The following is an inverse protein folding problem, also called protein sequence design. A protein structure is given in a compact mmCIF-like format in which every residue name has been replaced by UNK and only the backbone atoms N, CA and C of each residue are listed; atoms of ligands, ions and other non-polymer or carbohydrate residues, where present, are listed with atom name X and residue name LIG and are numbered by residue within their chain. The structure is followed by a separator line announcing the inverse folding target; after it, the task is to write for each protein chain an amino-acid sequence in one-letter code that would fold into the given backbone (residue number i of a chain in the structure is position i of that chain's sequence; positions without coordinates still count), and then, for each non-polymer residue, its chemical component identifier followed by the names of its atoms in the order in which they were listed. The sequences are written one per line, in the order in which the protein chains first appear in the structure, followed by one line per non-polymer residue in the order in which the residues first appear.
data_IF_064147488419
#
_entry.id   IF_064147488419
#
_cell.length_a   1.000
_cell.length_b   1.000
_cell.length_c   1.000
_cell.angle_alpha   90.00
_cell.angle_beta   90.00
_cell.angle_gamma   90.00
#
_symmetry.space_group_name_H-M   'P 1'
#
loop_
_entity.id
_entity.type
_entity.pdbx_description
1 polymer ?
#
# COMPACT_ATOMS: atom_id res chain seq x y z
N UNK A 1 39.34 -24.36 42.94
CA UNK A 1 39.62 -25.02 41.96
C UNK A 1 37.81 -25.25 41.15
N UNK A 2 37.65 -24.25 40.56
CA UNK A 2 37.56 -24.05 39.05
C UNK A 2 36.71 -24.98 38.24
N UNK A 3 36.13 -24.35 37.45
CA UNK A 3 35.88 -22.98 36.80
C UNK A 3 34.70 -23.18 36.30
N UNK A 4 34.46 -21.71 35.39
CA UNK A 4 33.14 -21.39 35.07
C UNK A 4 33.70 -21.23 33.70
N UNK A 5 32.21 -21.35 33.25
CA UNK A 5 32.63 -20.43 31.59
C UNK A 5 31.39 -20.21 31.33
N UNK A 6 30.60 -18.96 31.21
CA UNK A 6 30.22 -18.18 30.31
C UNK A 6 30.68 -18.26 28.57
N UNK A 7 29.21 -18.48 28.16
CA UNK A 7 28.80 -18.26 26.79
C UNK A 7 28.93 -16.74 26.49
N UNK A 8 29.74 -16.03 25.44
CA UNK A 8 29.70 -14.85 24.97
C UNK A 8 29.33 -14.83 23.98
N UNK A 9 27.97 -14.18 23.59
CA UNK A 9 27.40 -13.24 22.20
C UNK A 9 29.12 -12.77 21.34
N UNK A 10 29.02 -13.72 20.30
CA UNK A 10 30.29 -12.64 19.67
C UNK A 10 29.26 -11.42 18.45
N UNK A 11 30.09 -10.23 18.98
CA UNK A 11 29.97 -8.93 18.56
C UNK A 11 30.91 -9.13 17.19
N UNK A 12 30.19 -8.69 16.15
CA UNK A 12 30.63 -8.73 14.79
C UNK A 12 30.80 -7.20 14.68
N UNK A 13 32.54 -6.94 14.33
CA UNK A 13 32.90 -5.65 14.32
C UNK A 13 32.68 -5.33 12.84
N UNK A 14 32.21 -3.67 13.13
CA UNK A 14 31.79 -2.56 11.92
C UNK A 14 33.15 -2.34 11.39
N UNK A 15 32.83 -2.73 10.04
CA UNK A 15 34.24 -2.10 9.39
C UNK A 15 34.07 -0.47 8.87
N UNK A 16 35.12 0.01 8.98
CA UNK A 16 35.52 1.37 9.34
C UNK A 16 35.32 1.67 7.47
N UNK A 17 34.09 2.78 7.34
CA UNK A 17 33.55 3.17 6.20
C UNK A 17 34.56 4.57 6.02
N UNK A 18 34.64 4.32 4.72
CA UNK A 18 35.87 5.45 4.20
C UNK A 18 35.03 7.27 4.08
N UNK A 19 35.96 8.47 4.57
CA UNK A 19 34.63 9.44 4.29
C UNK A 19 34.86 10.12 3.32
N UNK A 20 33.97 10.19 2.41
CA UNK A 20 33.59 11.04 1.25
C UNK A 20 34.01 12.18 1.82
N UNK A 21 34.79 12.91 0.69
CA UNK A 21 35.17 14.29 0.75
C UNK A 21 33.91 15.59 0.69
N UNK A 22 34.35 16.30 1.69
CA UNK A 22 33.75 17.43 1.81
C UNK A 22 33.45 18.61 0.28
N UNK A 23 32.50 19.37 -0.27
CA UNK A 23 32.76 19.99 -0.83
C UNK A 23 33.03 21.01 -0.13
N UNK A 24 33.79 22.11 -0.89
CA UNK A 24 34.15 23.35 -0.23
C UNK A 24 33.42 24.47 -1.36
N UNK A 25 32.66 25.51 -0.58
CA UNK A 25 32.19 26.43 -1.40
C UNK A 25 33.36 27.81 -1.22
N UNK A 26 32.77 28.14 -2.46
CA UNK A 26 33.64 30.13 -2.48
C UNK A 26 35.15 29.82 -3.16
N UNK A 27 34.52 30.72 -4.24
CA UNK A 27 35.83 31.87 -4.63
C UNK A 27 34.70 32.90 -6.02
N UNK A 28 34.74 33.95 -5.26
CA UNK A 28 33.84 35.04 -6.33
C UNK A 28 34.75 35.78 -6.82
N UNK A 29 35.04 35.82 -8.06
CA UNK A 29 36.09 36.71 -9.23
C UNK A 29 35.74 37.01 -10.28
N UNK A 30 36.15 38.02 -10.98
CA UNK A 30 35.26 38.84 -11.72
C UNK A 30 34.82 38.96 -13.16
N UNK A 31 33.63 39.54 -13.89
CA UNK A 31 33.23 39.35 -14.99
C UNK A 31 34.06 39.59 -16.24
N UNK A 32 34.21 38.42 -17.05
CA UNK A 32 34.86 39.36 -18.68
C UNK A 32 33.50 39.51 -19.52
N UNK A 33 33.70 40.23 -20.52
CA UNK A 33 32.83 40.99 -21.11
C UNK A 33 32.58 39.61 -22.75
N UNK A 34 30.97 39.93 -22.49
CA UNK A 34 30.75 39.03 -23.89
C UNK A 34 31.27 39.56 -25.17
N UNK A 35 31.70 38.49 -26.01
CA UNK A 35 32.03 38.62 -27.26
C UNK A 35 31.12 38.36 -28.30
N UNK A 36 30.59 39.12 -29.06
CA UNK A 36 29.88 39.23 -29.89
C UNK A 36 30.69 38.10 -31.47
N UNK A 37 29.31 37.21 -32.23
CA UNK A 37 29.45 37.22 -33.36
C UNK A 37 29.49 35.47 -32.91
N UNK A 38 28.68 35.06 -33.62
CA UNK A 38 28.25 33.72 -34.46
C UNK A 38 26.85 33.36 -34.57
N UNK A 39 26.83 33.16 -36.45
CA UNK A 39 25.55 33.61 -37.15
C UNK A 39 25.34 32.05 -37.09
N UNK A 40 23.95 31.64 -36.51
CA UNK A 40 23.26 30.08 -37.62
C UNK A 40 22.46 29.72 -36.13
N UNK A 41 21.17 30.01 -36.07
CA UNK A 41 20.45 29.47 -35.24
C UNK A 41 18.86 29.83 -35.97
N UNK A 42 18.56 29.14 -37.23
CA UNK A 42 17.47 29.22 -37.66
C UNK A 42 16.14 29.00 -36.62
N UNK A 43 15.82 30.03 -36.31
CA UNK A 43 14.79 29.54 -34.87
C UNK A 43 13.38 29.77 -35.41
N UNK A 44 12.97 28.32 -35.63
CA UNK A 44 11.78 27.58 -35.58
C UNK A 44 10.18 28.57 -34.86
N UNK A 45 10.07 30.31 -35.37
CA UNK A 45 8.96 30.81 -34.69
C UNK A 45 8.32 30.52 -35.90
N UNK A 46 7.00 29.55 -35.12
CA UNK A 46 5.40 29.21 -35.39
C UNK A 46 4.97 27.94 -35.40
N UNK A 47 5.47 27.58 -34.12
CA UNK A 47 4.53 26.24 -33.44
C UNK A 47 3.90 26.19 -32.18
N UNK A 48 3.82 27.45 -31.78
CA UNK A 48 2.78 27.07 -30.55
C UNK A 48 1.92 28.54 -30.30
N UNK A 49 0.70 28.07 -29.93
CA UNK A 49 0.09 29.26 -28.83
C UNK A 49 -1.36 28.71 -28.22
N UNK A 50 -2.19 27.83 -29.39
CA UNK A 50 -3.77 27.50 -28.72
C UNK A 50 -3.46 26.15 -28.78
N UNK A 51 -2.98 25.34 -30.22
CA UNK A 51 -2.47 24.07 -29.94
C UNK A 51 -2.76 23.25 -29.08
N UNK A 52 -1.22 23.52 -28.46
CA UNK A 52 -0.46 22.85 -27.46
C UNK A 52 -1.68 22.78 -26.47
N UNK A 53 -1.93 23.77 -25.73
CA UNK A 53 -2.68 23.76 -24.80
C UNK A 53 -3.90 22.92 -24.55
N UNK A 54 -4.81 23.28 -26.01
CA UNK A 54 -5.91 22.29 -26.02
C UNK A 54 -5.51 20.90 -27.05
N UNK A 55 -4.40 19.97 -27.42
CA UNK A 55 -4.18 18.99 -27.25
C UNK A 55 -3.72 18.45 -25.88
N UNK A 56 -2.95 19.32 -24.93
CA UNK A 56 -2.69 18.72 -23.53
C UNK A 56 -4.21 18.87 -23.17
N UNK A 57 -5.19 19.49 -23.00
CA UNK A 57 -6.77 19.32 -22.31
C UNK A 57 -7.48 17.92 -22.63
N UNK A 58 -6.99 17.95 -23.96
CA UNK A 58 -7.91 16.71 -24.88
C UNK A 58 -7.36 15.34 -24.14
N UNK A 59 -6.02 15.49 -24.41
CA UNK A 59 -5.38 13.58 -24.15
C UNK A 59 -5.28 13.69 -22.67
N UNK A 60 -4.87 14.93 -21.65
CA UNK A 60 -5.70 14.55 -20.09
C UNK A 60 -7.51 14.18 -19.86
N UNK A 61 -8.14 14.71 -20.89
CA UNK A 61 -9.43 14.51 -20.82
C UNK A 61 -10.05 12.95 -21.36
N UNK A 62 -9.73 12.51 -22.01
CA UNK A 62 -9.34 10.79 -22.78
C UNK A 62 -8.36 10.44 -21.57
N UNK A 63 -7.67 10.97 -20.77
CA UNK A 63 -6.66 9.97 -19.97
C UNK A 63 -7.95 9.79 -18.88
N UNK A 64 -8.36 10.85 -17.99
CA UNK A 64 -9.15 11.01 -17.12
C UNK A 64 -10.67 10.19 -17.49
N UNK A 65 -10.84 9.71 -18.59
CA UNK A 65 -11.94 8.50 -18.75
C UNK A 65 -11.62 7.18 -18.67
N UNK A 66 -10.27 7.87 -19.76
CA UNK A 66 -10.16 6.10 -19.55
C UNK A 66 -9.71 5.49 -17.74
N UNK A 67 -9.44 6.97 -16.82
CA UNK A 67 -9.12 6.33 -15.84
C UNK A 67 -10.25 5.22 -14.65
N UNK A 68 -11.61 5.89 -15.40
CA UNK A 68 -12.37 5.30 -14.61
C UNK A 68 -12.88 4.04 -14.90
N UNK A 69 -12.25 3.86 -15.91
CA UNK A 69 -12.99 2.50 -16.37
C UNK A 69 -11.95 1.25 -16.20
N UNK A 70 -10.36 1.60 -15.46
CA UNK A 70 -9.38 0.81 -15.66
C UNK A 70 -9.13 0.52 -14.05
N UNK A 71 -9.57 1.39 -13.20
CA UNK A 71 -9.78 1.77 -12.04
C UNK A 71 -8.45 2.20 -11.52
N UNK A 72 -7.76 3.08 -11.98
CA UNK A 72 -6.43 4.03 -12.22
C UNK A 72 -5.10 3.29 -12.70
N UNK A 73 -5.41 2.21 -13.38
CA UNK A 73 -4.33 1.39 -14.07
C UNK A 73 -4.15 1.87 -15.70
N UNK A 74 -3.09 2.08 -16.52
CA UNK A 74 -2.71 2.54 -17.63
C UNK A 74 -2.78 1.45 -18.62
N UNK A 75 -3.52 1.45 -19.38
CA UNK A 75 -3.96 0.42 -20.62
C UNK A 75 -2.56 -0.25 -21.06
N UNK A 76 -2.36 1.19 -21.03
CA UNK A 76 -0.53 1.38 -21.89
C UNK A 76 0.66 1.18 -21.51
N UNK A 77 0.79 1.21 -20.21
CA UNK A 77 1.94 0.35 -19.63
C UNK A 77 1.88 -1.24 -19.10
N UNK A 78 0.44 -1.53 -18.78
CA UNK A 78 0.26 -3.30 -19.17
C UNK A 78 0.69 -3.46 -20.44
N UNK A 79 0.10 -3.18 -21.83
CA UNK A 79 0.54 -3.72 -22.69
C UNK A 79 2.19 -3.32 -23.12
N UNK A 80 2.68 -2.55 -22.44
CA UNK A 80 4.16 -2.52 -22.91
C UNK A 80 4.66 -3.47 -22.22
N UNK A 81 4.44 -4.39 -20.56
CA UNK A 81 5.62 -4.53 -19.67
C UNK A 81 4.62 -6.19 -20.74
N UNK A 82 3.47 -6.54 -21.09
CA UNK A 82 3.41 -7.84 -21.65
C UNK A 82 3.92 -8.25 -22.89
N UNK A 83 4.31 -6.94 -23.75
CA UNK A 83 4.98 -6.93 -24.74
C UNK A 83 6.56 -7.45 -24.85
N UNK A 84 6.94 -6.38 -23.77
CA UNK A 84 8.68 -6.66 -23.61
C UNK A 84 8.93 -7.94 -22.86
N UNK A 85 7.82 -8.89 -22.29
CA UNK A 85 7.97 -10.02 -21.54
C UNK A 85 8.25 -10.75 -23.02
N UNK A 86 6.93 -11.15 -23.88
CA UNK A 86 6.24 -11.65 -24.52
C UNK A 86 7.35 -12.07 -25.73
N UNK A 87 8.33 -10.50 -26.07
CA UNK A 87 9.03 -10.73 -27.11
C UNK A 87 10.49 -11.53 -26.25
N UNK A 88 10.75 -11.08 -25.45
CA UNK A 88 12.33 -11.75 -24.77
C UNK A 88 11.99 -12.91 -23.86
N UNK A 89 10.51 -13.29 -24.27
CA UNK A 89 10.73 -14.81 -23.52
C UNK A 89 10.51 -16.14 -25.31
N UNK A 90 9.96 -15.27 -26.00
CA UNK A 90 10.00 -15.87 -27.42
C UNK A 90 11.23 -16.02 -28.21
N UNK A 91 12.37 -15.34 -27.65
CA UNK A 91 14.02 -14.75 -28.23
C UNK A 91 14.85 -15.92 -27.02
N UNK A 92 14.08 -16.47 -26.13
CA UNK A 92 14.95 -16.87 -25.06
C UNK A 92 14.77 -18.83 -25.03
N UNK A 93 15.60 -19.37 -26.18
CA UNK A 93 15.37 -20.78 -25.99
C UNK A 93 15.49 -21.25 -24.97
N UNK A 94 16.40 -20.97 -24.32
CA UNK A 94 17.32 -21.19 -22.90
C UNK A 94 16.28 -21.41 -21.79
N UNK A 95 15.25 -20.62 -21.66
CA UNK A 95 13.98 -19.97 -21.40
C UNK A 95 13.10 -20.82 -21.43
N UNK A 96 12.97 -21.04 -22.69
CA UNK A 96 11.87 -22.10 -23.12
C UNK A 96 11.90 -23.69 -22.73
N UNK A 97 13.10 -24.35 -23.31
CA UNK A 97 13.57 -25.11 -22.59
C UNK A 97 13.47 -25.42 -21.27
N UNK A 98 13.73 -24.73 -20.51
CA UNK A 98 13.66 -24.82 -19.41
C UNK A 98 12.34 -24.81 -18.30
N UNK A 99 11.19 -23.83 -19.81
CA UNK A 99 9.53 -23.79 -18.91
C UNK A 99 9.68 -24.95 -19.70
N UNK A 100 9.72 -25.52 -20.49
CA UNK A 100 9.11 -27.32 -20.69
C UNK A 100 9.49 -28.32 -19.50
N UNK A 101 10.80 -28.32 -19.46
CA UNK A 101 11.25 -29.21 -18.42
C UNK A 101 10.76 -29.40 -16.79
N UNK A 102 10.25 -27.89 -17.01
CA UNK A 102 9.61 -27.73 -15.44
C UNK A 102 8.03 -27.96 -15.64
N UNK A 103 7.28 -27.81 -16.79
CA UNK A 103 5.90 -28.53 -17.24
C UNK A 103 5.96 -30.12 -16.82
N UNK A 104 6.65 -30.81 -17.69
CA UNK A 104 6.84 -31.98 -17.89
C UNK A 104 7.41 -32.41 -16.56
N UNK A 105 7.99 -32.17 -15.21
CA UNK A 105 8.59 -32.92 -13.70
C UNK A 105 7.22 -32.41 -13.02
N UNK A 106 6.47 -30.98 -13.28
CA UNK A 106 5.14 -30.84 -12.59
C UNK A 106 4.19 -31.72 -13.29
N UNK A 107 3.82 -32.19 -14.81
CA UNK A 107 3.22 -33.18 -15.21
C UNK A 107 3.23 -34.45 -14.58
N UNK A 108 4.76 -34.45 -14.59
CA UNK A 108 5.30 -36.41 -13.61
C UNK A 108 5.00 -36.80 -12.31
N UNK A 109 5.07 -35.50 -11.69
CA UNK A 109 4.62 -34.94 -10.27
C UNK A 109 2.97 -35.46 -9.72
N UNK A 110 2.41 -34.51 -10.72
CA UNK A 110 0.97 -34.90 -10.38
C UNK A 110 0.41 -36.31 -10.70
N UNK A 111 1.09 -36.96 -11.87
CA UNK A 111 0.82 -38.36 -12.45
C UNK A 111 0.95 -39.11 -11.56
N UNK A 112 2.28 -39.09 -10.58
CA UNK A 112 2.48 -40.47 -9.55
C UNK A 112 2.27 -40.09 -8.31
N UNK A 113 1.66 -38.40 -7.76
CA UNK A 113 0.68 -38.14 -6.68
C UNK A 113 -0.56 -39.17 -7.32
N UNK A 114 -0.78 -38.69 -8.29
CA UNK A 114 -2.39 -38.67 -8.60
C UNK A 114 -1.86 -41.19 -8.74
N UNK A 115 -1.19 -41.00 -8.67
CA UNK A 115 -0.99 -43.28 -9.02
C UNK A 115 -0.82 -43.25 -7.51
N UNK A 116 -0.17 -42.64 -6.59
CA UNK A 116 -0.34 -42.78 -4.95
C UNK A 116 -1.25 -42.99 -4.10
N UNK A 117 -2.08 -41.67 -4.46
CA UNK A 117 -3.91 -41.46 -4.00
C UNK A 117 -4.42 -43.26 -4.94
N UNK A 118 -4.54 -43.21 -6.00
CA UNK A 118 -4.77 -44.40 -6.14
C UNK A 118 -4.36 -45.69 -5.41
N UNK A 119 -3.45 -46.14 -5.16
CA UNK A 119 -2.95 -46.86 -3.85
C UNK A 119 -3.01 -47.09 -2.67
N UNK A 120 -3.22 -45.57 -2.12
CA UNK A 120 -3.07 -45.35 -0.73
C UNK A 120 -4.28 -44.77 -0.03
N UNK A 121 -5.35 -45.39 -0.86
CA UNK A 121 -6.86 -44.78 -0.57
C UNK A 121 -6.93 -43.37 -0.64
N UNK A 122 -5.93 -42.87 -1.19
CA UNK A 122 -6.69 -40.81 -1.47
C UNK A 122 -5.25 -40.18 0.21
N UNK A 123 -4.93 -40.94 0.89
CA UNK A 123 -4.18 -40.67 2.00
C UNK A 123 -2.21 -40.33 1.22
N UNK A 124 -1.60 -39.70 0.20
CA UNK A 124 -0.86 -39.40 0.13
C UNK A 124 0.03 -38.00 0.12
N UNK A 125 0.89 -37.67 0.51
CA UNK A 125 1.26 -36.14 0.85
C UNK A 125 1.63 -35.29 -0.87
N UNK A 126 1.07 -33.83 -0.52
CA UNK A 126 0.72 -33.31 -1.21
C UNK A 126 1.97 -33.29 -2.25
N UNK A 127 1.49 -32.85 -3.92
CA UNK A 127 2.88 -32.70 -4.52
C UNK A 127 3.43 -31.23 -4.41
N UNK A 128 2.90 -30.54 -3.92
CA UNK A 128 2.90 -28.90 -3.41
C UNK A 128 1.99 -28.48 -2.58
N UNK A 129 2.44 -27.97 -1.36
CA UNK A 129 1.81 -27.04 -0.32
C UNK A 129 1.45 -25.67 -0.77
N UNK A 130 0.55 -25.20 -0.43
CA UNK A 130 -0.07 -23.69 -0.67
C UNK A 130 0.88 -22.68 0.08
N UNK A 131 1.10 -21.31 -0.14
CA UNK A 131 1.92 -20.15 0.56
C UNK A 131 1.33 -20.49 1.71
N UNK A 132 1.93 -20.07 2.59
CA UNK A 132 1.22 -19.93 4.22
C UNK A 132 0.29 -18.81 4.47
N UNK A 133 0.33 -18.07 3.09
CA UNK A 133 -0.97 -16.94 3.19
C UNK A 133 -2.12 -17.58 2.60
N UNK A 134 -1.96 -18.54 1.57
CA UNK A 134 -2.97 -18.97 0.84
C UNK A 134 -4.39 -20.09 1.32
N UNK A 135 -5.08 -19.44 2.14
CA UNK A 135 -6.02 -20.40 2.50
C UNK A 135 -7.26 -20.41 1.84
N UNK A 136 -7.34 -20.53 0.45
CA UNK A 136 -8.26 -21.09 -0.71
C UNK A 136 -8.73 -22.60 -0.48
N UNK A 137 -7.66 -23.18 0.16
CA UNK A 137 -7.65 -24.41 -0.21
C UNK A 137 -7.76 -25.55 1.19
N UNK A 138 -7.65 -24.25 2.38
CA UNK A 138 -7.49 -25.37 4.15
C UNK A 138 -8.59 -26.13 4.13
N UNK A 139 -9.79 -25.77 3.69
CA UNK A 139 -10.84 -26.73 4.31
C UNK A 139 -11.06 -28.01 3.71
N UNK A 140 -11.13 -29.39 4.94
CA UNK A 140 -11.50 -30.58 5.05
C UNK A 140 -11.65 -31.05 3.16
N UNK A 141 -12.85 -30.66 2.80
CA UNK A 141 -13.84 -30.97 1.53
C UNK A 141 -12.23 -30.63 0.48
N UNK A 142 -11.50 -29.95 0.40
CA UNK A 142 -10.53 -30.16 -0.16
C UNK A 142 -9.49 -31.23 -0.44
N UNK A 143 -9.82 -32.49 0.47
CA UNK A 143 -8.94 -33.21 0.47
C UNK A 143 -9.21 -33.94 0.31
N UNK A 144 -10.04 -34.49 -0.30
CA UNK A 144 -11.01 -35.68 -0.66
C UNK A 144 -11.21 -35.35 -2.13
N UNK A 145 -11.01 -36.99 -2.67
CA UNK A 145 -11.27 -36.51 -4.35
C UNK A 145 -12.78 -36.22 -5.26
N UNK A 146 -12.56 -35.87 -5.99
CA UNK A 146 -11.71 -35.38 -7.41
C UNK A 146 -11.29 -33.81 -6.81
N UNK A 147 -11.57 -33.75 -5.92
CA UNK A 147 -11.10 -31.82 -5.39
C UNK A 147 -9.41 -31.78 -4.94
N UNK A 148 -8.95 -32.91 -4.85
CA UNK A 148 -7.39 -33.34 -3.92
C UNK A 148 -6.36 -32.85 -5.30
N UNK A 149 -6.71 -33.51 -6.62
CA UNK A 149 -6.20 -32.59 -7.86
C UNK A 149 -6.34 -31.99 -8.47
N UNK A 150 -7.45 -31.25 -8.40
CA UNK A 150 -7.89 -29.55 -8.89
C UNK A 150 -7.02 -28.79 -8.27
N UNK A 151 -7.55 -28.61 -6.87
CA UNK A 151 -6.50 -27.70 -6.50
C UNK A 151 -4.78 -28.16 -6.60
N UNK A 152 -3.89 -29.39 -6.41
CA UNK A 152 -2.97 -29.27 -6.60
C UNK A 152 -2.55 -29.07 -8.35
N UNK A 153 -2.99 -29.23 -9.05
CA UNK A 153 -3.02 -29.17 -10.59
C UNK A 153 -2.47 -27.68 -10.13
N UNK A 154 -3.77 -26.92 -10.13
CA UNK A 154 -3.73 -25.35 -9.69
C UNK A 154 -2.77 -24.83 -9.27
N UNK A 155 -2.43 -25.48 -7.93
CA UNK A 155 -1.06 -24.72 -7.62
C UNK A 155 0.51 -24.58 -8.29
N UNK A 156 0.01 -26.11 -9.06
CA UNK A 156 1.58 -26.65 -10.03
C UNK A 156 1.11 -25.29 -11.17
N UNK A 157 0.45 -25.35 -11.99
CA UNK A 157 -0.14 -24.40 -13.01
C UNK A 157 0.53 -22.81 -12.31
N UNK A 158 0.16 -22.39 -10.96
CA UNK A 158 0.17 -21.08 -10.63
C UNK A 158 1.94 -21.00 -10.30
N UNK A 159 2.81 -22.03 -9.67
CA UNK A 159 4.15 -22.50 -9.72
C UNK A 159 4.93 -22.34 -11.35
N UNK A 160 4.41 -22.89 -12.08
CA UNK A 160 4.56 -23.03 -13.47
C UNK A 160 4.67 -21.30 -13.95
N UNK A 161 3.35 -20.71 -13.83
CA UNK A 161 3.28 -19.27 -14.14
C UNK A 161 4.28 -18.48 -13.47
N UNK A 162 4.41 -18.45 -12.55
CA UNK A 162 5.74 -17.66 -11.29
C UNK A 162 6.90 -18.01 -12.70
N UNK A 163 7.45 -19.05 -12.80
CA UNK A 163 8.45 -19.89 -13.08
C UNK A 163 8.31 -18.77 -15.20
N UNK A 164 7.49 -18.64 -15.74
CA UNK A 164 7.05 -18.34 -17.16
C UNK A 164 7.15 -16.54 -16.94
N UNK A 165 6.86 -15.74 -15.57
CA UNK A 165 7.01 -14.49 -15.47
C UNK A 165 8.59 -13.91 -15.31
N UNK A 166 9.33 -14.61 -14.35
CA UNK A 166 10.29 -14.29 -13.71
C UNK A 166 11.66 -14.87 -14.29
N UNK A 167 12.84 -14.12 -14.43
CA UNK A 167 14.14 -14.95 -14.59
C UNK A 167 14.19 -14.97 -16.08
N UNK A 168 13.65 -14.03 -16.83
CA UNK A 168 13.68 -13.61 -18.39
C UNK A 168 15.12 -12.21 -18.71
N UNK A 169 15.84 -12.75 -19.19
CA UNK A 169 16.72 -12.21 -19.53
C UNK A 169 16.40 -10.86 -20.73
N UNK A 170 16.41 -9.76 -19.98
CA UNK A 170 16.16 -8.28 -21.18
C UNK A 170 14.77 -7.83 -20.91
N UNK A 171 14.04 -8.71 -20.12
CA UNK A 171 12.75 -7.91 -19.36
C UNK A 171 12.94 -7.22 -18.56
N UNK A 172 12.76 -6.18 -18.17
CA UNK A 172 12.85 -4.44 -17.04
C UNK A 172 12.22 -5.42 -15.69
N UNK A 173 13.04 -5.40 -14.32
CA UNK A 173 12.40 -5.66 -13.71
C UNK A 173 10.83 -5.04 -12.51
N UNK A 174 10.81 -4.09 -13.73
CA UNK A 174 9.48 -3.07 -13.45
C UNK A 174 8.18 -4.29 -14.10
N UNK A 175 9.09 -4.31 -15.76
CA UNK A 175 7.86 -5.18 -16.40
C UNK A 175 7.98 -6.44 -16.17
N UNK A 176 8.73 -7.40 -15.95
CA UNK A 176 9.07 -8.94 -15.21
C UNK A 176 8.30 -8.80 -13.55
N UNK A 177 8.03 -7.88 -12.70
CA UNK A 177 7.30 -7.56 -11.60
C UNK A 177 5.67 -7.68 -11.85
N UNK A 178 5.61 -6.45 -12.72
CA UNK A 178 3.84 -6.39 -13.23
C UNK A 178 3.63 -7.58 -13.79
N UNK A 179 4.45 -8.34 -14.54
CA UNK A 179 3.92 -9.52 -15.12
C UNK A 179 3.80 -10.34 -14.29
N UNK A 180 4.68 -10.63 -13.31
CA UNK A 180 4.31 -11.98 -12.47
C UNK A 180 3.28 -11.47 -11.58
N UNK A 181 2.94 -10.31 -11.29
CA UNK A 181 1.45 -9.88 -11.04
C UNK A 181 0.09 -9.99 -11.22
N UNK A 182 0.01 -9.58 -12.45
CA UNK A 182 -0.90 -9.95 -13.35
C UNK A 182 -1.28 -11.26 -13.67
N UNK A 183 -0.20 -11.79 -13.77
CA UNK A 183 -0.38 -13.08 -14.30
C UNK A 183 -0.70 -14.07 -12.95
N UNK A 184 -0.56 -13.98 -11.67
CA UNK A 184 -1.02 -14.44 -10.44
C UNK A 184 -2.56 -13.64 -10.17
N UNK A 185 -2.77 -12.22 -10.32
CA UNK A 185 -4.15 -12.19 -10.24
C UNK A 185 -4.83 -12.76 -11.53
N UNK A 186 -4.63 -13.08 -12.53
CA UNK A 186 -5.66 -13.39 -13.48
C UNK A 186 -5.29 -15.25 -13.31
N UNK A 187 -4.45 -15.63 -12.78
CA UNK A 187 -4.64 -17.11 -12.25
C UNK A 187 -5.64 -17.44 -10.57
N UNK A 188 -5.77 -16.21 -9.82
CA UNK A 188 -6.88 -16.52 -8.67
C UNK A 188 -8.18 -15.79 -9.23
N UNK A 189 -8.17 -15.39 -10.30
CA UNK A 189 -9.42 -15.06 -10.64
C UNK A 189 -10.09 -16.18 -11.32
N UNK A 190 -9.42 -17.20 -12.00
CA UNK A 190 -9.68 -18.88 -12.46
C UNK A 190 -10.10 -19.20 -11.35
N UNK A 191 -9.20 -19.72 -10.52
CA UNK A 191 -9.01 -20.45 -9.12
C UNK A 191 -10.38 -21.20 -9.43
N UNK A 192 -10.16 -22.87 -8.80
CA UNK A 192 -11.53 -23.83 -8.60
C UNK A 192 -12.27 -23.46 -7.59
N UNK A 193 -11.49 -22.83 -6.47
CA UNK A 193 -12.43 -21.89 -4.91
C UNK A 193 -13.23 -20.99 -5.36
N UNK A 194 -13.31 -20.53 -6.47
CA UNK A 194 -14.37 -19.46 -7.07
C UNK A 194 -15.39 -19.31 -7.60
N UNK A 195 -15.63 -20.69 -8.26
CA UNK A 195 -16.91 -21.47 -8.76
C UNK A 195 -17.63 -22.56 -8.05
N UNK A 196 -18.80 -22.03 -8.12
CA UNK A 196 -19.66 -23.42 -7.19
C UNK A 196 -19.67 -24.31 -7.74
N UNK A 197 -19.41 -24.70 -8.98
CA UNK A 197 -19.44 -26.50 -9.60
C UNK A 197 -18.20 -27.00 -9.21
N UNK A 198 -16.80 -26.29 -8.97
CA UNK A 198 -15.71 -26.72 -8.39
C UNK A 198 -15.04 -26.74 -7.44
N UNK A 199 -16.05 -25.86 -5.98
CA UNK A 199 -15.77 -25.95 -4.85
C UNK A 199 -16.59 -26.98 -4.06
N UNK A 200 -15.70 -27.63 -3.02
CA UNK A 200 -16.19 -28.65 -2.47
C UNK A 200 -17.13 -28.09 -1.28
N UNK A 201 -16.68 -26.86 -0.74
CA UNK A 201 -17.31 -26.50 0.47
C UNK A 201 -18.54 -25.98 -0.03
N UNK A 202 -18.69 -25.43 -1.13
CA UNK A 202 -19.94 -24.90 -1.61
C UNK A 202 -20.85 -25.72 -1.80
N UNK A 203 -20.38 -26.69 -2.53
CA UNK A 203 -21.12 -28.18 -3.06
C UNK A 203 -21.73 -28.73 -1.33
N UNK A 204 -21.12 -29.10 -0.64
CA UNK A 204 -21.05 -29.33 0.24
C UNK A 204 -21.98 -28.64 1.53
N UNK A 205 -22.22 -27.03 1.06
CA UNK A 205 -22.99 -26.72 1.64
C UNK A 205 -24.65 -26.25 1.14
N UNK A 206 -24.67 -26.58 -0.25
CA UNK A 206 -25.52 -26.70 -1.35
C UNK A 206 -26.56 -27.73 -0.88
N UNK A 207 -25.73 -29.08 -0.66
CA UNK A 207 -26.57 -30.25 -0.14
C UNK A 207 -27.13 -30.19 1.49
N UNK A 208 -26.29 -29.86 2.20
CA UNK A 208 -26.74 -29.70 3.54
C UNK A 208 -27.85 -28.37 3.98
N UNK A 209 -28.09 -27.67 3.10
CA UNK A 209 -28.97 -26.42 2.97
C UNK A 209 -30.04 -26.54 2.05
N UNK A 210 -29.69 -27.69 1.20
CA UNK A 210 -31.14 -27.71 0.28
C UNK A 210 -31.06 -26.39 -0.91
N UNK A 211 -29.97 -26.18 -1.38
CA UNK A 211 -29.31 -24.74 -2.05
C UNK A 211 -30.04 -23.72 -1.48
N UNK A 212 -30.43 -23.24 -0.54
CA UNK A 212 -30.90 -22.01 0.79
C UNK A 212 -29.40 -21.24 0.56
N UNK A 213 -28.44 -21.40 0.32
CA UNK A 213 -27.08 -21.08 0.54
C UNK A 213 -27.08 -19.97 -0.91
N UNK A 214 -27.92 -20.68 -2.15
CA UNK A 214 -26.88 -20.10 -2.68
C UNK A 214 -28.40 -18.99 -3.33
N UNK A 215 -29.48 -19.18 -2.77
CA UNK A 215 -30.36 -17.93 -2.88
C UNK A 215 -30.52 -16.77 -1.83
N UNK A 216 -29.30 -17.16 -0.39
CA UNK A 216 -29.08 -16.07 -0.03
C UNK A 216 -27.68 -15.45 -0.33
N UNK A 217 -27.26 -16.43 -1.26
CA UNK A 217 -26.03 -15.70 -1.89
C UNK A 217 -26.39 -14.72 -2.49
N UNK A 218 -27.26 -15.03 -3.64
CA UNK A 218 -27.74 -14.37 -4.75
C UNK A 218 -28.91 -12.88 -4.25
N UNK A 219 -28.96 -12.78 -3.04
CA UNK A 219 -29.91 -11.85 -2.27
C UNK A 219 -28.88 -10.57 -1.78
N UNK A 220 -27.71 -11.92 -0.98
CA UNK A 220 -26.56 -10.60 -0.74
C UNK A 220 -25.85 -10.35 -1.53
N UNK A 221 -25.55 -10.48 -3.02
CA UNK A 221 -25.36 -9.88 -4.52
C UNK A 221 -25.99 -8.80 -4.80
N UNK A 222 -27.36 -8.89 -4.74
CA UNK A 222 -28.38 -7.85 -5.10
C UNK A 222 -28.45 -6.70 -4.07
N UNK A 223 -28.78 -6.86 -2.87
CA UNK A 223 -28.45 -6.14 -1.87
C UNK A 223 -26.85 -5.18 -2.06
N UNK A 224 -25.95 -6.22 -1.92
CA UNK A 224 -24.85 -5.01 -2.24
C UNK A 224 -24.47 -4.54 -3.87
N UNK A 225 -25.03 -4.86 -4.78
CA UNK A 225 -24.88 -4.25 -6.00
C UNK A 225 -26.10 -3.11 -6.07
N UNK A 226 -27.25 -2.76 -4.86
CA UNK A 226 -27.89 -1.70 -4.72
C UNK A 226 -27.45 -0.78 -4.09
N UNK A 227 -26.54 -1.40 -3.42
CA UNK A 227 -25.98 -0.65 -1.94
C UNK A 227 -24.69 0.32 -2.69
N UNK A 228 -23.66 -0.36 -3.76
CA UNK A 228 -22.71 0.06 -4.34
C UNK A 228 -23.09 1.20 -5.14
N UNK A 229 -24.04 0.66 -6.13
CA UNK A 229 -24.93 1.79 -7.27
C UNK A 229 -25.80 3.30 -6.36
N UNK A 230 -26.15 2.88 -5.06
CA UNK A 230 -26.50 4.17 -4.06
C UNK A 230 -25.76 4.45 -3.61
N UNK A 231 -24.52 4.38 -3.24
CA UNK A 231 -23.24 5.13 -2.80
C UNK A 231 -23.73 4.62 -1.00
N UNK A 232 -24.22 3.43 -0.88
CA UNK A 232 -25.05 3.14 0.80
C UNK A 232 -23.33 2.30 0.89
N UNK A 233 -22.93 2.54 2.59
CA UNK A 233 -22.39 1.86 3.33
C UNK A 233 -22.52 0.21 2.83
N UNK A 234 -21.64 -0.85 3.54
CA UNK A 234 -21.75 -2.38 3.34
C UNK A 234 -23.17 -2.65 5.14
N UNK A 235 -23.49 -3.88 4.94
CA UNK A 235 -24.65 -4.14 5.50
C UNK A 235 -23.10 -4.29 6.79
N UNK A 236 -24.46 -3.48 8.20
CA UNK A 236 -23.50 -3.58 9.25
C UNK A 236 -23.04 -2.18 9.85
N UNK A 237 -22.31 -1.93 8.82
CA UNK A 237 -21.90 -0.37 9.58
C UNK A 237 -22.32 0.67 9.70
N UNK A 238 -23.72 0.82 9.97
CA UNK A 238 -24.78 1.59 10.11
C UNK A 238 -24.67 1.21 11.77
N UNK A 239 -24.32 0.24 12.17
CA UNK A 239 -23.95 -0.23 13.57
C UNK A 239 -22.85 0.79 14.33
N UNK A 240 -22.42 1.32 13.10
CA UNK A 240 -20.86 1.59 14.09
C UNK A 240 -20.77 3.25 13.92
N UNK A 241 -21.39 4.00 14.96
CA UNK A 241 -21.53 5.55 14.61
C UNK A 241 -20.45 6.10 15.18
N UNK A 242 -19.35 6.86 14.53
CA UNK A 242 -17.95 7.45 15.44
C UNK A 242 -18.69 8.68 16.72
N UNK A 243 -18.01 8.65 17.49
CA UNK A 243 -18.50 8.77 18.79
C UNK A 243 -19.11 8.55 20.02
N UNK A 244 -19.90 7.24 19.16
CA UNK A 244 -20.84 6.55 19.96
C UNK A 244 -19.89 5.01 20.49
N UNK A 245 -19.96 4.57 18.89
CA UNK A 245 -19.78 2.87 18.85
C UNK A 245 -17.92 2.95 18.28
N UNK A 246 -17.60 3.86 17.63
CA UNK A 246 -15.94 4.20 17.80
C UNK A 246 -15.65 5.34 17.82
N UNK A 247 -14.10 5.72 17.81
CA UNK A 247 -14.07 6.76 18.54
C UNK A 247 -14.43 7.01 20.15
N UNK A 248 -14.27 5.98 20.90
CA UNK A 248 -15.29 6.23 21.89
C UNK A 248 -14.29 6.99 23.13
N UNK A 249 -12.78 7.52 23.02
CA UNK A 249 -12.12 7.56 24.06
C UNK A 249 -12.68 9.14 24.47
N UNK A 250 -13.12 9.48 25.65
CA UNK A 250 -13.46 11.20 26.08
C UNK A 250 -12.42 12.03 25.88
N UNK A 251 -12.81 13.12 25.16
CA UNK A 251 -11.62 14.44 24.66
C UNK A 251 -12.14 15.35 24.07
N UNK A 252 -12.12 16.79 23.94
CA UNK A 252 -12.02 17.76 23.25
C UNK A 252 -11.15 18.07 22.42
N UNK A 253 -11.68 18.80 21.41
CA UNK A 253 -10.99 19.73 20.65
C UNK A 253 -10.74 20.92 20.87
N UNK A 254 -9.24 21.32 21.28
CA UNK A 254 -8.35 22.50 21.96
C UNK A 254 -7.81 23.00 20.90
N UNK A 255 -7.68 22.61 19.53
CA UNK A 255 -7.02 23.59 18.05
C UNK A 255 -7.79 22.91 17.39
N UNK A 256 -8.22 23.85 16.46
CA UNK A 256 -8.40 23.77 15.25
C UNK A 256 -7.90 25.15 14.04
N UNK A 257 -7.67 24.58 12.93
CA UNK A 257 -7.31 25.24 11.36
C UNK A 257 -7.68 25.01 10.44
N UNK A 258 -7.50 25.09 9.03
CA UNK A 258 -8.29 24.74 7.88
C UNK A 258 -7.74 23.36 7.97
N UNK A 259 -6.55 22.76 8.29
CA UNK A 259 -6.00 21.16 8.11
C UNK A 259 -6.84 20.49 9.12
N UNK A 260 -6.29 20.83 10.37
CA UNK A 260 -6.65 19.71 11.31
C UNK A 260 -7.29 20.59 12.64
N UNK A 261 -8.47 19.55 13.35
CA UNK A 261 -8.19 19.26 14.61
C UNK A 261 -7.47 18.85 15.73
N UNK A 262 -7.21 19.51 16.48
CA UNK A 262 -6.38 18.65 17.89
C UNK A 262 -7.47 18.23 18.68
N UNK A 263 -6.98 17.01 19.24
CA UNK A 263 -8.10 16.34 20.24
C UNK A 263 -6.92 16.03 21.48
N UNK A 264 -7.42 16.82 22.72
CA UNK A 264 -6.95 16.41 23.79
C UNK A 264 -7.63 15.26 24.26
N UNK A 265 -6.98 14.36 24.94
CA UNK A 265 -7.79 12.98 25.56
C UNK A 265 -7.54 13.09 26.77
N UNK A 266 -9.18 13.24 27.54
CA UNK A 266 -9.55 12.91 29.10
C UNK A 266 -8.02 12.22 29.95
N UNK A 267 -7.65 12.75 30.83
CA UNK A 267 -7.04 11.43 31.74
C UNK A 267 -7.68 11.08 32.60
N UNK A 268 -6.89 9.30 32.72
CA UNK A 268 -8.10 8.21 32.84
C UNK A 268 -7.25 7.69 34.38
N UNK A 269 -6.15 8.43 35.00
CA UNK A 269 -5.45 8.18 36.11
C UNK A 269 -5.58 9.13 36.65
N UNK A 270 -5.25 9.06 37.94
CA UNK A 270 -4.96 10.95 39.14
C UNK A 270 -4.02 11.14 38.95
N UNK A 271 -2.66 10.78 38.40
CA UNK A 271 -1.64 11.47 37.63
C UNK A 271 -0.94 11.24 36.69
N UNK A 272 -0.38 11.51 35.67
CA UNK A 272 -0.17 11.94 34.25
C UNK A 272 1.42 11.90 34.52
N UNK A 273 1.96 11.10 33.08
CA UNK A 273 3.80 12.03 33.04
C UNK A 273 3.56 13.47 32.39
N UNK A 274 5.33 13.87 32.63
CA UNK A 274 4.87 15.19 32.77
C UNK A 274 5.16 15.38 30.80
N UNK A 275 6.09 14.52 30.56
CA UNK A 275 5.81 14.37 28.98
C UNK A 275 4.64 13.86 28.42
N UNK A 276 4.07 15.03 27.70
CA UNK A 276 3.00 14.36 26.57
C UNK A 276 3.10 13.26 25.13
N UNK A 277 2.10 12.48 24.80
CA UNK A 277 2.08 11.54 23.39
C UNK A 277 1.43 12.57 22.74
N UNK A 278 1.92 13.16 21.75
CA UNK A 278 1.17 13.50 20.19
C UNK A 278 1.37 12.36 19.03
N UNK A 279 0.14 11.94 18.93
CA UNK A 279 -0.09 11.13 17.52
C UNK A 279 -0.40 11.67 15.69
N UNK A 280 0.44 11.68 15.45
CA UNK A 280 0.07 12.39 13.86
C UNK A 280 -0.27 11.04 12.85
N UNK A 281 -1.69 10.73 12.68
CA UNK A 281 -2.11 9.80 11.90
C UNK A 281 -1.98 9.68 10.28
N UNK A 282 -1.78 8.97 9.51
CA UNK A 282 -2.02 8.99 7.84
C UNK A 282 -3.51 9.59 7.78
N UNK A 283 -3.77 10.48 6.66
CA UNK A 283 -4.88 11.08 6.43
C UNK A 283 -5.51 10.33 5.21
N UNK A 284 -4.86 9.57 5.02
CA UNK A 284 -5.61 8.19 3.60
C UNK A 284 -6.93 7.86 4.52
N UNK A 285 -6.67 7.50 5.56
CA UNK A 285 -7.68 7.06 6.84
C UNK A 285 -7.89 7.56 7.59
N UNK A 286 -8.74 7.74 8.49
CA UNK A 286 -9.54 8.40 9.89
C UNK A 286 -8.52 7.99 11.16
N UNK A 287 -8.48 8.84 11.46
CA UNK A 287 -7.68 8.76 13.27
C UNK A 287 -8.20 7.49 13.98
N UNK A 288 -9.31 7.41 13.82
CA UNK A 288 -9.87 6.42 14.90
C UNK A 288 -9.88 4.87 14.18
N UNK A 289 -8.67 4.76 13.36
CA UNK A 289 -8.32 3.72 12.97
C UNK A 289 -7.28 3.24 14.82
N UNK A 290 -6.90 4.31 15.38
CA UNK A 290 -5.98 4.23 16.91
C UNK A 290 -6.86 4.38 17.75
N UNK A 291 -8.06 4.71 17.68
CA UNK A 291 -8.93 4.92 18.76
C UNK A 291 -10.13 4.19 18.09
N UNK A 292 -10.39 2.70 17.96
CA UNK A 292 -11.44 2.56 17.52
C UNK A 292 -12.49 1.94 18.68
N UNK A 293 -12.88 0.77 19.29
CA UNK A 293 -13.58 0.30 20.21
C UNK A 293 -12.36 0.29 21.41
N UNK A 294 -13.92 0.49 23.06
CA UNK A 294 -13.02 0.52 23.83
C UNK A 294 -12.33 -0.77 24.18
N UNK A 295 -12.53 -1.66 23.67
CA UNK A 295 -11.32 -2.89 23.63
C UNK A 295 -9.62 -3.01 22.85
N UNK A 296 -10.13 -2.28 21.86
CA UNK A 296 -8.52 -2.07 20.56
C UNK A 296 -8.51 -0.48 20.61
N UNK A 297 -8.51 0.27 21.09
CA UNK A 297 -8.24 1.22 21.16
C UNK A 297 -6.96 1.50 21.89
N UNK A 298 -5.57 2.56 21.13
CA UNK A 298 -4.44 2.64 21.67
C UNK A 298 -4.38 4.01 21.98
N UNK A 299 -5.55 4.55 21.99
CA UNK A 299 -5.82 6.12 22.77
C UNK A 299 -5.79 5.42 24.16
N UNK A 300 -7.12 4.86 24.77
CA UNK A 300 -7.25 4.52 25.73
C UNK A 300 -6.31 3.56 26.31
N UNK A 301 -5.21 3.12 25.78
CA UNK A 301 -4.68 2.21 26.02
C UNK A 301 -3.40 3.20 26.86
N UNK A 302 -3.36 4.01 25.90
CA UNK A 302 -2.12 5.30 26.57
C UNK A 302 -2.35 6.29 27.76
N UNK A 303 -3.79 6.36 27.58
CA UNK A 303 -4.31 6.81 28.87
C UNK A 303 -4.29 6.63 29.72
N UNK A 304 -4.54 4.95 29.91
CA UNK A 304 -4.23 4.28 31.09
C UNK A 304 -3.03 4.13 31.38
N UNK A 305 -2.24 4.08 30.48
CA UNK A 305 -0.84 4.22 31.17
C UNK A 305 -0.17 5.16 32.03
N UNK A 306 -1.01 6.66 32.22
CA UNK A 306 -0.82 7.41 32.70
C UNK A 306 -0.22 8.53 31.66
N UNK A 307 0.07 8.81 30.16
CA UNK A 307 0.28 10.14 29.41
C UNK A 307 -0.90 10.61 29.20
N UNK A 308 -0.63 11.97 28.76
CA UNK A 308 -1.41 12.89 28.62
C UNK A 308 -1.35 12.93 27.12
N UNK A 309 -2.15 12.57 26.17
CA UNK A 309 -2.14 11.94 24.59
C UNK A 309 -2.76 13.25 24.21
N UNK A 310 -2.62 13.37 22.79
CA UNK A 310 -3.26 14.47 21.97
C UNK A 310 -3.07 13.78 20.60
N UNK A 311 -4.07 13.52 19.67
CA UNK A 311 -4.30 13.32 18.14
C UNK A 311 -4.74 14.54 17.53
N UNK A 312 -4.26 14.47 16.19
CA UNK A 312 -4.21 15.36 14.94
C UNK A 312 -5.51 14.70 14.16
N UNK A 313 -6.60 15.26 14.06
CA UNK A 313 -7.62 14.60 12.85
C UNK A 313 -7.77 15.38 12.33
N UNK A 314 -7.31 14.77 10.67
CA UNK A 314 -7.12 15.72 9.42
C UNK A 314 -8.70 15.86 9.20
N UNK A 315 -8.75 17.10 8.53
CA UNK A 315 -9.69 17.41 7.43
C UNK A 315 -9.68 16.83 6.35
N UNK A 316 -11.38 16.03 5.99
CA UNK A 316 -10.94 15.60 4.40
C UNK A 316 -11.06 17.06 3.64
N UNK A 317 -10.26 16.85 2.47
CA UNK A 317 -9.90 17.85 1.66
C UNK A 317 -11.35 18.11 0.72
N UNK A 318 -11.37 19.40 0.32
CA UNK A 318 -12.48 19.82 -0.30
C UNK A 318 -11.73 20.46 -1.96
N UNK A 319 -12.74 20.44 -2.57
CA UNK A 319 -11.96 21.69 -4.04
C UNK A 319 -11.48 22.42 -3.68
N UNK A 320 -12.08 23.43 -2.12
CA UNK A 320 -10.85 24.73 -2.14
C UNK A 320 -9.32 24.42 -1.62
N UNK A 321 -9.12 23.11 -1.23
CA UNK A 321 -7.83 22.61 -1.01
C UNK A 321 -6.87 22.08 -2.03
N UNK A 322 -7.01 22.57 -3.30
CA UNK A 322 -6.66 21.89 -4.46
C UNK A 322 -4.64 22.59 -4.50
N UNK A 323 -4.74 23.59 -3.37
CA UNK A 323 -3.37 23.52 -3.90
C UNK A 323 -2.39 23.76 -2.28
N UNK A 324 -3.29 23.10 -1.80
CA UNK A 324 -2.21 22.45 -0.77
C UNK A 324 -0.96 21.28 -0.65
N UNK A 325 -0.07 21.88 -0.20
CA UNK A 325 1.36 21.19 -0.90
C UNK A 325 1.42 20.41 0.90
N UNK A 326 2.83 19.03 0.25
CA UNK A 326 3.14 18.67 2.04
C UNK A 326 3.73 19.17 2.83
N UNK A 327 4.46 20.85 2.58
CA UNK A 327 4.58 21.93 3.89
C UNK A 327 3.51 22.24 4.14
N UNK A 328 2.62 22.52 3.68
CA UNK A 328 1.14 22.83 4.24
C UNK A 328 0.42 22.00 5.60
N UNK A 329 0.94 20.56 5.15
CA UNK A 329 0.47 19.80 5.97
C UNK A 329 1.63 19.29 7.24
N UNK A 330 3.08 19.97 6.86
CA UNK A 330 3.74 20.19 7.71
C UNK A 330 3.85 21.00 9.05
N UNK A 331 3.56 22.67 8.15
CA UNK A 331 3.50 23.68 8.86
C UNK A 331 1.94 23.79 9.72
N UNK A 332 0.98 23.42 9.12
CA UNK A 332 -0.65 23.70 9.60
C UNK A 332 -1.19 22.57 9.91
N UNK A 333 -0.57 21.56 9.56
CA UNK A 333 -0.71 20.36 10.54
C UNK A 333 0.07 19.53 11.97
N UNK A 334 1.48 19.43 11.92
CA UNK A 334 2.52 18.76 12.94
C UNK A 334 3.22 19.96 13.36
N UNK A 335 3.65 21.07 12.60
CA UNK A 335 3.82 22.16 14.00
C UNK A 335 3.24 23.00 14.26
N UNK A 336 1.66 23.00 14.21
CA UNK A 336 0.73 23.73 14.61
C UNK A 336 0.04 22.76 15.55
N UNK A 337 0.29 21.27 15.90
CA UNK A 337 -0.24 20.79 16.65
C UNK A 337 0.36 20.70 17.92
N UNK A 338 2.45 20.96 17.56
CA UNK A 338 3.32 21.25 18.58
C UNK A 338 3.19 22.30 19.27
N UNK A 339 2.53 23.54 18.62
CA UNK A 339 2.60 24.49 19.20
C UNK A 339 1.32 24.72 20.39
N UNK A 340 0.08 24.26 19.85
CA UNK A 340 -0.89 23.86 20.56
C UNK A 340 -0.62 22.92 22.02
N UNK A 341 0.19 21.70 21.38
CA UNK A 341 0.10 21.03 23.11
C UNK A 341 1.48 21.87 23.79
N UNK A 342 2.14 22.18 23.74
CA UNK A 342 3.52 23.22 24.20
C UNK A 342 2.40 24.65 24.88
N UNK A 343 1.50 25.27 24.55
CA UNK A 343 0.22 26.16 24.89
C UNK A 343 -0.15 25.47 26.36
N UNK A 344 -0.60 24.20 26.15
CA UNK A 344 -1.46 23.09 27.36
C UNK A 344 -0.22 22.59 28.13
N UNK A 345 0.92 21.95 27.58
CA UNK A 345 1.70 21.27 28.78
C UNK A 345 3.07 22.51 28.28
N UNK A 346 3.70 23.30 29.02
CA UNK A 346 4.47 24.34 28.76
C UNK A 346 5.48 23.53 29.38
N UNK A 347 6.92 23.70 29.00
CA UNK A 347 8.24 23.39 29.08
C UNK A 347 8.76 22.09 29.19
N UNK A 348 7.61 21.24 28.75
CA UNK A 348 8.10 19.44 28.82
C UNK A 348 8.24 19.57 26.80
N UNK A 349 9.14 18.51 26.43
CA UNK A 349 9.20 17.69 25.32
C UNK A 349 8.14 17.09 25.27
N UNK A 350 8.04 16.20 24.04
CA UNK A 350 6.45 15.61 23.52
C UNK A 350 7.47 14.39 22.64
N UNK A 351 6.78 13.28 22.93
CA UNK A 351 7.21 12.13 22.71
C UNK A 351 5.98 11.93 21.24
N UNK A 352 6.51 12.09 20.15
CA UNK A 352 5.67 11.50 18.77
C UNK A 352 5.37 10.32 18.26
N UNK A 353 4.27 10.35 17.79
CA UNK A 353 3.76 8.93 17.53
C UNK A 353 3.32 9.02 15.66
N UNK A 354 3.89 8.23 15.13
CA UNK A 354 3.18 8.73 13.39
C UNK A 354 3.29 7.11 13.11
N UNK A 355 1.57 7.30 12.20
CA UNK A 355 1.12 6.15 11.84
C UNK A 355 1.17 6.23 10.16
N UNK A 356 1.30 5.00 9.38
CA UNK A 356 1.46 4.86 8.20
C UNK A 356 2.34 6.01 7.49
N UNK A 357 1.35 6.79 6.52
CA UNK A 357 2.18 7.70 6.14
C UNK A 357 1.85 9.20 7.09
N UNK A 358 1.22 9.34 7.85
CA UNK A 358 1.71 10.29 9.34
C UNK A 358 3.06 10.50 9.73
N UNK A 359 3.56 9.20 9.89
CA UNK A 359 4.73 8.79 10.07
C UNK A 359 5.85 9.01 9.15
N UNK A 360 5.46 9.33 7.97
CA UNK A 360 6.55 9.49 6.87
C UNK A 360 6.48 11.24 7.00
N UNK A 361 5.56 11.85 7.20
CA UNK A 361 5.08 13.35 7.29
C UNK A 361 6.37 13.58 8.42
N UNK A 362 5.45 12.97 9.79
CA UNK A 362 6.41 13.06 11.34
C UNK A 362 7.83 12.62 10.97
N UNK A 363 8.53 12.27 9.93
CA UNK A 363 9.75 11.54 10.09
C UNK A 363 10.28 13.43 9.09
N UNK A 364 9.59 13.75 7.92
CA UNK A 364 10.10 15.12 7.03
C UNK A 364 9.85 16.05 8.44
N UNK A 365 9.00 16.14 9.23
CA UNK A 365 8.87 17.64 10.18
C UNK A 365 10.12 17.36 10.96
N UNK A 366 10.54 16.23 11.36
CA UNK A 366 11.30 15.94 13.05
C UNK A 366 13.05 16.52 12.26
N UNK A 367 13.33 15.45 10.33
CA UNK A 367 14.31 16.40 9.60
C UNK A 367 14.50 17.98 9.55
N UNK A 368 13.78 18.39 9.51
CA UNK A 368 13.15 20.11 9.03
C UNK A 368 13.43 20.69 10.52
N UNK A 369 12.93 20.02 11.82
CA UNK A 369 13.23 20.46 12.97
C UNK A 369 14.29 21.11 13.53
N UNK A 370 15.14 19.58 13.24
CA UNK A 370 16.89 19.11 13.82
C UNK A 370 17.88 19.99 12.83
N UNK A 371 17.32 20.47 11.33
CA UNK A 371 17.89 21.37 10.73
C UNK A 371 18.08 22.62 11.05
N UNK A 372 16.76 22.98 11.75
CA UNK A 372 16.24 24.54 11.74
C UNK A 372 16.66 24.49 13.87
N UNK A 373 17.20 23.73 14.45
CA UNK A 373 17.46 23.54 15.85
C UNK A 373 16.16 23.25 16.79
N UNK A 374 15.29 22.78 16.32
CA UNK A 374 13.88 23.19 17.11
C UNK A 374 13.70 21.50 17.96
N UNK A 375 14.24 21.82 19.13
CA UNK A 375 14.21 20.40 20.01
C UNK A 375 13.04 20.00 20.81
N UNK A 376 11.66 20.53 20.50
CA UNK A 376 10.45 19.91 21.09
C UNK A 376 10.46 18.93 21.28
N UNK A 377 10.84 17.79 20.31
CA UNK A 377 10.54 15.82 20.40
C UNK A 377 11.73 15.56 21.30
N UNK A 378 10.98 14.84 22.09
CA UNK A 378 11.58 14.55 23.20
C UNK A 378 11.99 12.34 22.44
N UNK A 379 10.88 12.15 21.84
CA UNK A 379 11.21 10.63 21.02
C UNK A 379 10.20 10.88 19.97
N UNK A 380 10.60 9.90 18.69
CA UNK A 380 9.57 9.62 17.78
C UNK A 380 9.44 8.26 17.17
N UNK A 381 8.14 7.82 17.39
CA UNK A 381 7.75 6.19 17.33
C UNK A 381 6.72 6.36 16.04
N UNK A 382 7.58 5.35 15.34
CA UNK A 382 6.76 5.05 13.52
C UNK A 382 6.17 3.72 13.40
N UNK A 383 5.06 3.50 13.17
CA UNK A 383 4.03 2.46 13.33
C UNK A 383 3.65 2.51 11.91
N UNK A 384 4.24 1.17 11.54
CA UNK A 384 4.12 1.16 10.12
C UNK A 384 4.06 1.95 9.10
N UNK A 385 5.14 2.74 9.09
CA UNK A 385 5.69 4.07 8.45
C UNK A 385 6.77 3.87 7.48
N UNK A 386 6.78 3.84 6.29
CA UNK A 386 7.74 3.82 5.42
C UNK A 386 8.91 5.48 5.32
N UNK A 387 9.91 5.29 5.11
CA UNK A 387 10.69 6.38 5.27
C UNK A 387 11.34 6.04 3.83
N UNK A 388 12.04 4.86 3.46
CA UNK A 388 12.90 4.74 2.14
C UNK A 388 11.41 4.32 1.53
N UNK A 389 11.39 4.80 0.40
CA UNK A 389 10.28 4.45 -0.47
C UNK A 389 11.01 3.12 -2.19
N UNK A 390 12.45 2.68 -1.54
CA UNK A 390 12.70 2.00 -2.47
C UNK A 390 12.60 0.66 -2.94
N UNK A 391 12.13 0.26 -1.78
CA UNK A 391 11.03 -1.04 -1.89
C UNK A 391 9.63 -1.05 -1.15
N UNK A 392 8.73 -0.18 -2.15
CA UNK A 392 7.62 -0.08 -1.34
C UNK A 392 6.61 -1.19 -1.44
N UNK A 393 6.95 -2.49 -2.60
CA UNK A 393 5.94 -3.71 -2.57
C UNK A 393 5.89 -3.41 -3.61
N UNK A 394 4.60 -3.81 -3.71
CA UNK A 394 3.59 -4.48 -5.08
C UNK A 394 2.65 -2.73 -5.80
N UNK A 395 2.98 -1.58 -4.78
CA UNK A 395 2.88 -0.18 -4.81
C UNK A 395 3.44 0.05 -6.28
N UNK A 396 4.76 0.26 -6.04
CA UNK A 396 5.91 0.33 -7.11
C UNK A 396 5.22 -0.17 -8.46
N UNK A 397 4.08 -0.95 -8.82
CA UNK A 397 3.94 -2.04 -10.34
C UNK A 397 3.12 -0.73 -10.23
N UNK A 398 2.39 0.01 -9.59
CA UNK A 398 1.05 0.97 -9.78
C UNK A 398 1.97 2.81 -10.07
N UNK A 399 3.22 2.64 -9.23
CA UNK A 399 3.50 4.40 -9.98
C UNK A 399 4.88 3.98 -11.14
N UNK A 400 4.47 4.43 -12.28
CA UNK A 400 5.10 4.39 -13.32
C UNK A 400 5.00 6.01 -14.30
N UNK A 401 5.60 7.00 -14.94
CA UNK A 401 5.41 8.10 -15.55
C UNK A 401 4.44 8.68 -16.35
N UNK A 402 3.55 7.25 -16.90
CA UNK A 402 2.27 7.38 -16.78
C UNK A 402 1.36 7.41 -16.30
N UNK A 403 1.23 6.48 -15.09
CA UNK A 403 0.31 6.91 -13.91
C UNK A 403 0.67 8.28 -12.94
N UNK A 404 1.82 8.41 -13.20
CA UNK A 404 1.60 9.82 -12.37
C UNK A 404 1.11 11.30 -13.47
N UNK A 405 1.19 11.30 -14.70
CA UNK A 405 0.81 12.18 -15.50
C UNK A 405 -0.59 11.97 -15.43
N UNK A 406 -0.94 11.27 -15.50
CA UNK A 406 -2.68 11.07 -15.54
C UNK A 406 -3.25 10.84 -13.94
N UNK A 407 -2.38 10.92 -12.77
CA UNK A 407 -2.85 11.27 -11.58
C UNK A 407 -2.83 13.28 -11.37
N UNK A 408 -1.94 13.09 -11.91
CA UNK A 408 -1.29 15.30 -12.20
C UNK A 408 -2.55 15.56 -13.11
N UNK A 409 -3.19 14.70 -14.07
CA UNK A 409 -4.40 15.31 -14.98
C UNK A 409 -5.84 15.22 -14.32
N UNK A 410 -5.46 14.38 -13.58
CA UNK A 410 -7.00 14.20 -12.80
C UNK A 410 -7.13 15.11 -11.54
N UNK A 411 -6.42 15.09 -10.86
CA UNK A 411 -5.74 16.24 -9.80
C UNK A 411 -5.84 17.73 -10.26
N UNK A 412 -5.35 17.98 -11.65
CA UNK A 412 -5.48 19.77 -12.31
C UNK A 412 -7.13 19.45 -12.78
N UNK A 413 -7.80 18.92 -13.03
CA UNK A 413 -9.46 19.13 -12.92
C UNK A 413 -10.33 18.86 -11.89
N UNK A 414 -10.05 18.27 -10.84
CA UNK A 414 -10.96 17.69 -9.57
C UNK A 414 -10.33 18.84 -8.63
N UNK A 415 -8.72 19.06 -8.13
CA UNK A 415 -8.50 19.86 -7.59
C UNK A 415 -7.75 18.90 -6.19
N UNK A 416 -8.60 17.72 -6.14
CA UNK A 416 -8.56 16.43 -4.56
C UNK A 416 -9.03 14.90 -5.49
N UNK A 417 -8.81 14.10 -4.58
CA UNK A 417 -8.98 12.87 -4.51
C UNK A 417 -9.89 12.43 -3.54
N UNK A 418 -11.16 11.89 -4.06
CA UNK A 418 -12.27 11.41 -3.21
C UNK A 418 -12.16 9.69 -2.49
N UNK A 419 -12.97 9.64 -1.71
CA UNK A 419 -12.53 8.34 -0.67
C UNK A 419 -12.82 7.25 -1.96
N UNK A 420 -13.10 7.05 -3.08
CA UNK A 420 -13.59 6.41 -4.03
C UNK A 420 -12.52 5.47 -5.09
N UNK A 421 -12.00 7.13 -5.17
CA UNK A 421 -10.88 6.75 -6.41
C UNK A 421 -9.69 6.37 -5.12
N UNK A 422 -9.54 6.90 -3.78
CA UNK A 422 -8.49 6.61 -3.29
C UNK A 422 -8.52 4.89 -3.07
N UNK A 423 -10.09 4.46 -2.93
CA UNK A 423 -10.42 2.95 -2.01
C UNK A 423 -10.13 2.11 -3.26
N UNK A 424 -10.43 2.35 -4.80
CA UNK A 424 -10.01 1.74 -5.82
C UNK A 424 -8.41 1.07 -6.32
N UNK A 425 -7.55 2.32 -5.67
CA UNK A 425 -5.91 1.26 -5.97
C UNK A 425 -5.43 0.68 -4.99
N UNK A 426 -6.04 1.18 -3.88
CA UNK A 426 -5.77 -0.06 -2.36
C UNK A 426 -6.67 -1.11 -2.75
N UNK A 427 -7.94 -1.46 -3.63
CA UNK A 427 -8.59 -2.75 -3.61
C UNK A 427 -7.60 -3.72 -4.59
N UNK A 428 -7.52 -2.95 -5.53
CA UNK A 428 -6.26 -3.84 -6.85
C UNK A 428 -5.13 -4.34 -6.26
N UNK A 429 -4.55 -3.63 -4.43
CA UNK A 429 -3.51 -4.55 -3.70
C UNK A 429 -3.97 -5.55 -2.92
N UNK A 430 -5.31 -5.89 -2.96
CA UNK A 430 -6.10 -6.74 -2.24
C UNK A 430 -6.19 -8.31 -3.00
#
# INVERSE_FOLDING_TARGET
MTAASSSSASIIPLTQRTPVPARVDADTGPARPLSKDAPGATVDLHDSSMVRPLAEVIDRALHATAARFTMGLSPAAITAAYWDWAIHLAFSPGKQVQLADKALRKGVRLAGYCGRCALEGGHAHPCIEPLPQDRRFAGEAWQHWPYKFTYQSFLLTQQWWHNATTGIRGVTKQHEDMMEFMSRQALDMVSPSNFPLTNPEILKRTADKGGMNLISGFRNLVEDWERAASGKKPVGAERFQVGRDVATAPGQVIYRNRLIELIQYAPTTEKVRPEPILIVPAWIMKYYILDLSPQNSLVKYLTGQGFTVFMISWRNPGPDDRDLGLDDYRTLGIMAALDAVRAVVPDHKVHAVGYCLGGTLLSIAAAAMARDGDERLKSITLLAAQTDFTEAGELMLFINESQIAFLEDMMWAQGFLDARQMAGALQILR
#
